data_IF_337095432826
#
_entry.id   IF_337095432826
#
_cell.length_a   1.000
_cell.length_b   1.000
_cell.length_c   1.000
_cell.angle_alpha   90.00
_cell.angle_beta   90.00
_cell.angle_gamma   90.00
#
_symmetry.space_group_name_H-M   'P 1'
#
loop_
_entity.id
_entity.type
_entity.pdbx_description
1 polymer ?
#
# COMPACT_ATOMS: atom_id res chain seq x y z
N UNK A 1 5.47 16.68 -15.39
CA UNK A 1 5.73 15.60 -14.76
C UNK A 1 7.34 14.91 -15.14
N UNK A 2 7.78 14.34 -13.91
CA UNK A 2 9.16 14.01 -14.47
C UNK A 2 8.95 12.31 -14.01
N UNK A 3 8.87 11.24 -15.09
CA UNK A 3 9.40 9.66 -15.06
C UNK A 3 10.56 9.42 -14.70
N UNK A 4 11.09 8.72 -13.97
CA UNK A 4 11.97 8.04 -13.76
C UNK A 4 12.44 6.59 -13.83
N UNK A 5 13.87 6.33 -14.05
CA UNK A 5 13.78 4.90 -14.49
C UNK A 5 13.67 4.10 -13.51
N UNK A 6 13.38 2.58 -13.68
CA UNK A 6 12.59 1.40 -13.08
C UNK A 6 14.12 1.30 -12.38
N UNK A 7 13.82 1.06 -11.09
CA UNK A 7 14.93 0.46 -10.64
C UNK A 7 15.71 -0.76 -11.09
N UNK A 8 16.73 -1.00 -11.52
CA UNK A 8 17.40 -2.40 -11.88
C UNK A 8 16.70 -3.80 -11.85
N UNK A 9 16.93 -3.85 -9.87
CA UNK A 9 16.41 -4.99 -9.75
C UNK A 9 14.65 -5.33 -9.72
N UNK A 10 14.23 -4.03 -10.09
CA UNK A 10 12.52 -4.45 -10.22
C UNK A 10 11.80 -5.00 -11.59
N UNK A 11 12.45 -5.80 -11.17
CA UNK A 11 12.45 -6.70 -12.92
C UNK A 11 10.84 -7.23 -13.23
N UNK A 12 9.73 -7.42 -12.00
CA UNK A 12 7.91 -7.59 -12.18
C UNK A 12 7.36 -6.70 -12.59
N UNK A 13 6.47 -6.72 -13.67
CA UNK A 13 5.89 -6.23 -14.47
C UNK A 13 4.40 -5.74 -13.62
N UNK A 14 3.85 -7.24 -12.86
CA UNK A 14 2.64 -7.76 -12.41
C UNK A 14 2.98 -8.42 -11.61
N UNK A 15 2.01 -8.11 -10.35
CA UNK A 15 1.77 -8.94 -9.04
C UNK A 15 0.36 -8.77 -8.91
N UNK A 16 -0.28 -10.14 -8.81
CA UNK A 16 -1.52 -10.45 -8.73
C UNK A 16 -1.27 -11.65 -8.00
N UNK A 17 -1.92 -11.73 -6.75
CA UNK A 17 -2.12 -12.93 -5.78
C UNK A 17 -3.72 -13.75 -5.74
N UNK A 18 -3.65 -15.15 -5.36
CA UNK A 18 -4.71 -15.75 -5.59
C UNK A 18 -4.85 -16.00 -4.23
N UNK A 19 -5.77 -15.57 -3.56
CA UNK A 19 -6.07 -15.31 -2.20
C UNK A 19 -7.24 -16.97 -1.57
N UNK A 20 -6.97 -17.64 -2.34
CA UNK A 20 -8.26 -18.94 -2.13
C UNK A 20 -8.14 -19.77 -1.41
N UNK A 21 -6.65 -20.27 -0.92
CA UNK A 21 -6.37 -20.55 0.28
C UNK A 21 -6.23 -20.04 1.34
N UNK A 22 -6.41 -18.69 1.37
CA UNK A 22 -6.53 -17.88 2.90
C UNK A 22 -8.42 -18.13 2.81
N UNK A 23 -8.72 -18.04 1.75
CA UNK A 23 -10.53 -17.93 2.29
C UNK A 23 -10.77 -19.58 2.59
N UNK A 24 -10.08 -20.54 2.17
CA UNK A 24 -10.61 -21.75 2.68
C UNK A 24 -10.31 -21.90 4.30
N UNK A 25 -8.91 -21.51 4.40
CA UNK A 25 -8.22 -22.29 5.60
C UNK A 25 -8.38 -21.12 6.88
N UNK A 26 -8.63 -19.76 6.33
CA UNK A 26 -8.76 -18.94 7.83
C UNK A 26 -10.11 -18.18 7.32
N UNK A 27 -11.06 -18.49 6.46
CA UNK A 27 -12.13 -17.73 6.20
C UNK A 27 -11.82 -15.73 6.03
N UNK A 28 -10.66 -16.15 4.99
CA UNK A 28 -9.88 -14.61 5.07
C UNK A 28 -10.93 -14.03 3.80
N UNK A 29 -11.83 -12.62 3.81
CA UNK A 29 -12.07 -12.06 3.01
C UNK A 29 -11.80 -10.67 3.19
N UNK A 30 -10.86 -9.58 2.35
CA UNK A 30 -10.88 -8.18 2.07
C UNK A 30 -11.37 -7.26 2.31
N UNK A 31 -12.01 -6.79 3.21
CA UNK A 31 -12.89 -6.11 3.45
C UNK A 31 -12.99 -4.34 3.28
N UNK A 32 -11.41 -3.96 2.88
CA UNK A 32 -11.41 -2.62 2.79
C UNK A 32 -11.02 -2.50 0.80
N UNK A 33 -11.65 -1.28 0.53
CA UNK A 33 -11.41 -1.65 -0.82
C UNK A 33 -10.30 -0.50 -1.16
N UNK A 34 -9.51 -0.39 -2.28
CA UNK A 34 -8.02 0.21 -2.22
C UNK A 34 -8.43 1.75 -2.06
N UNK A 35 -9.45 2.27 -2.70
CA UNK A 35 -9.60 3.60 -2.48
C UNK A 35 -10.07 4.25 -1.31
N UNK A 36 -11.08 3.38 -0.10
CA UNK A 36 -11.24 3.61 1.09
C UNK A 36 -9.74 3.36 1.65
N UNK A 37 -8.90 2.77 1.68
CA UNK A 37 -7.66 2.24 2.37
C UNK A 37 -7.38 3.71 1.88
N UNK A 38 -6.88 3.93 0.85
CA UNK A 38 -6.13 5.08 0.40
C UNK A 38 -6.60 6.53 1.00
N UNK A 39 -7.92 6.51 1.38
CA UNK A 39 -8.57 7.83 1.68
C UNK A 39 -8.25 7.79 3.62
N UNK A 40 -8.58 6.29 4.43
CA UNK A 40 -7.82 6.57 5.90
C UNK A 40 -6.72 6.47 5.85
N UNK A 41 -5.55 6.48 4.67
CA UNK A 41 -3.86 6.55 5.29
C UNK A 41 -3.65 8.18 4.89
N UNK A 42 -4.47 8.53 3.98
CA UNK A 42 -4.09 10.10 3.42
C UNK A 42 -4.59 10.74 5.09
N UNK A 43 -5.82 10.59 5.76
CA UNK A 43 -6.34 11.21 6.84
C UNK A 43 -5.42 10.88 7.99
N UNK A 44 -5.23 9.93 8.19
CA UNK A 44 -3.74 9.28 9.13
C UNK A 44 -2.44 10.40 8.96
N UNK A 45 -2.55 10.38 7.66
CA UNK A 45 -0.80 11.54 7.32
C UNK A 45 -1.43 12.91 7.90
N UNK A 46 -2.75 13.13 7.52
CA UNK A 46 -3.00 14.57 7.86
C UNK A 46 -3.00 14.89 9.40
N UNK A 47 -3.76 14.01 9.90
CA UNK A 47 -3.48 13.92 11.49
C UNK A 47 -2.11 13.73 12.46
N UNK A 48 -1.07 13.34 11.49
CA UNK A 48 -0.05 13.06 12.36
C UNK A 48 1.04 13.40 11.34
N UNK A 49 0.65 14.64 10.48
CA UNK A 49 1.54 15.19 10.20
C UNK A 49 2.88 15.71 10.33
N UNK A 50 2.72 16.12 11.57
CA UNK A 50 3.96 16.65 12.46
C UNK A 50 5.30 16.16 13.55
N UNK A 51 4.58 14.44 13.46
CA UNK A 51 5.25 13.86 14.08
C UNK A 51 6.06 13.01 12.77
N UNK A 52 5.26 13.41 11.69
CA UNK A 52 6.27 12.46 10.54
C UNK A 52 7.02 13.33 10.20
N UNK A 53 6.37 14.61 9.95
CA UNK A 53 8.32 15.65 9.68
C UNK A 53 9.44 15.08 10.60
N UNK A 54 9.20 15.06 12.00
CA UNK A 54 10.14 15.07 13.05
C UNK A 54 11.04 14.01 12.66
N UNK A 55 10.17 12.40 12.11
CA UNK A 55 10.44 11.20 12.37
C UNK A 55 10.76 10.57 10.72
N UNK A 56 10.79 11.01 10.05
CA UNK A 56 10.83 10.64 8.39
C UNK A 56 12.65 10.26 7.95
N UNK A 57 12.95 9.40 7.52
CA UNK A 57 14.06 9.47 7.21
C UNK A 57 14.09 9.33 5.82
N UNK A 58 14.97 10.18 5.31
CA UNK A 58 15.14 10.55 3.49
C UNK A 58 16.39 10.31 3.19
#
# INVERSE_FOLDING_TARGET
>A
MIYVERRDWDVKHQLLSSIEKAKRVLDYEPQTAFEDGLNRVHEWFVGNWKNIEKSAEF
#
